data_IF_029163017571
#
_entry.id   IF_029163017571
#
_cell.length_a   1.000
_cell.length_b   1.000
_cell.length_c   1.000
_cell.angle_alpha   90.00
_cell.angle_beta   90.00
_cell.angle_gamma   90.00
#
_symmetry.space_group_name_H-M   'P 1'
#
loop_
_entity.id
_entity.type
_entity.pdbx_description
1 polymer ?
#
# COMPACT_ATOMS: atom_id res chain seq x y z
N UNK A 1 4.42 3.76 -16.81
CA UNK A 1 4.44 2.32 -16.35
C UNK A 1 4.24 3.04 -14.98
N UNK A 2 3.55 1.97 -14.06
CA UNK A 2 3.93 2.35 -12.63
C UNK A 2 5.18 1.87 -12.69
N UNK A 3 6.17 2.21 -11.64
CA UNK A 3 7.16 1.49 -11.14
C UNK A 3 7.05 0.65 -9.94
N UNK A 4 7.38 -0.58 -9.79
CA UNK A 4 6.57 -0.67 -8.54
C UNK A 4 8.06 -1.33 -8.37
N UNK A 5 8.55 -1.07 -6.79
CA UNK A 5 9.55 -1.21 -6.08
C UNK A 5 9.62 -2.87 -5.66
N UNK A 6 9.03 -4.04 -5.26
CA UNK A 6 8.89 -4.84 -4.92
C UNK A 6 8.12 -5.60 -5.83
N UNK A 7 8.19 -7.28 -6.31
CA UNK A 7 7.25 -8.36 -6.85
C UNK A 7 6.02 -8.53 -6.09
N UNK A 8 6.06 -8.26 -4.86
CA UNK A 8 4.85 -8.61 -3.85
C UNK A 8 3.44 -6.78 -4.13
N UNK A 9 4.11 -5.92 -4.34
CA UNK A 9 3.89 -4.72 -4.70
C UNK A 9 3.27 -5.20 -6.32
N UNK A 10 4.21 -5.68 -7.04
CA UNK A 10 3.82 -5.33 -8.42
C UNK A 10 2.70 -6.53 -8.77
N UNK A 11 2.44 -7.81 -7.97
CA UNK A 11 1.66 -9.19 -7.82
C UNK A 11 0.36 -8.60 -7.54
N UNK A 12 -0.18 -7.05 -6.35
CA UNK A 12 -1.19 -6.60 -6.10
C UNK A 12 -1.73 -5.45 -7.52
N UNK A 13 -0.46 -5.08 -7.54
CA UNK A 13 -1.24 -3.55 -8.34
C UNK A 13 -1.39 -3.66 -9.80
N UNK A 14 -0.72 -4.48 -10.47
CA UNK A 14 -0.81 -4.87 -11.93
C UNK A 14 -2.11 -5.23 -12.25
N UNK A 15 -2.94 -6.19 -11.38
CA UNK A 15 -4.45 -6.82 -12.31
C UNK A 15 -4.71 -5.43 -11.61
N UNK A 16 -5.02 -4.76 -11.19
CA UNK A 16 -5.72 -3.40 -10.45
C UNK A 16 -5.59 -2.75 -11.06
N UNK A 17 -4.58 -2.33 -11.85
CA UNK A 17 -3.94 -0.82 -12.64
C UNK A 17 -3.98 -1.36 -14.15
N UNK A 18 -4.68 -2.65 -14.32
CA UNK A 18 -5.29 -2.82 -15.63
C UNK A 18 -6.52 -2.73 -15.95
N UNK A 19 -7.36 -2.91 -14.96
CA UNK A 19 -8.81 -2.36 -14.63
C UNK A 19 -9.21 -1.42 -14.58
N UNK A 20 -8.56 -0.56 -13.97
CA UNK A 20 -8.43 1.04 -14.04
C UNK A 20 -8.37 1.99 -15.17
N UNK A 21 -6.94 1.33 -15.78
CA UNK A 21 -6.10 1.60 -17.11
C UNK A 21 -7.46 1.26 -18.38
N UNK A 22 -8.42 0.12 -18.22
CA UNK A 22 -9.48 -0.24 -19.03
C UNK A 22 -10.66 1.03 -18.36
N UNK A 23 -10.73 1.21 -17.48
CA UNK A 23 -12.29 1.87 -16.96
C UNK A 23 -11.41 3.64 -17.23
N UNK A 24 -10.39 4.55 -17.27
CA UNK A 24 -10.37 5.24 -17.60
C UNK A 24 -10.08 5.31 -19.92
N UNK A 25 -9.96 4.33 -20.27
CA UNK A 25 -10.01 3.91 -21.56
C UNK A 25 -11.77 3.82 -22.38
N UNK A 26 -12.52 3.23 -20.99
CA UNK A 26 -14.00 3.09 -21.62
C UNK A 26 -14.14 4.65 -21.00
N UNK A 27 -14.32 5.70 -20.31
CA UNK A 27 -14.91 7.17 -20.52
C UNK A 27 -13.83 7.51 -21.56
N UNK A 28 -12.73 7.67 -21.78
CA UNK A 28 -12.79 8.34 -23.23
C UNK A 28 -12.91 7.84 -24.58
N UNK A 29 -13.60 6.86 -24.50
CA UNK A 29 -14.07 6.10 -25.75
C UNK A 29 -15.52 6.34 -25.49
N UNK A 30 -15.99 6.89 -24.30
CA UNK A 30 -17.76 7.03 -24.03
C UNK A 30 -18.32 8.37 -24.24
N UNK A 31 -17.15 9.14 -24.87
CA UNK A 31 -18.20 10.38 -25.64
C UNK A 31 -19.08 9.84 -26.79
N UNK A 32 -18.74 8.72 -27.01
CA UNK A 32 -19.93 8.20 -28.19
C UNK A 32 -21.08 7.59 -27.97
N UNK A 33 -21.58 7.70 -26.53
CA UNK A 33 -22.84 7.99 -25.79
C UNK A 33 -23.55 6.40 -25.41
N UNK A 34 -22.60 5.22 -24.95
CA UNK A 34 -22.94 4.38 -24.93
C UNK A 34 -23.34 4.31 -23.01
N UNK A 35 -24.83 3.52 -22.69
CA UNK A 35 -25.01 3.35 -21.71
C UNK A 35 -24.21 2.79 -20.15
N UNK A 36 -23.73 3.41 -19.73
CA UNK A 36 -22.79 1.95 -18.03
C UNK A 36 -23.36 1.16 -17.86
N UNK A 37 -22.89 -0.28 -17.49
CA UNK A 37 -24.22 -1.16 -17.03
C UNK A 37 -23.91 -0.78 -15.53
N UNK A 38 -24.91 -1.39 -14.95
CA UNK A 38 -24.62 -1.54 -13.25
C UNK A 38 -23.88 -2.31 -12.56
N UNK A 39 -23.19 -1.20 -11.56
CA UNK A 39 -22.07 -1.22 -11.43
C UNK A 39 -22.20 -1.46 -9.42
N UNK A 40 -22.99 -2.32 -9.08
CA UNK A 40 -23.88 -1.74 -7.55
C UNK A 40 -22.73 -2.50 -6.73
N UNK A 41 -23.33 -4.15 -7.75
CA UNK A 41 -22.34 -5.66 -6.66
C UNK A 41 -20.98 -5.12 -7.35
N UNK A 42 -20.55 -4.57 -8.16
CA UNK A 42 -18.36 -4.64 -7.81
C UNK A 42 -18.01 -3.99 -7.22
N UNK A 43 -18.68 -2.57 -7.61
CA UNK A 43 -18.96 -1.41 -6.21
C UNK A 43 -19.10 -2.14 -4.58
N UNK A 44 -19.88 -2.73 -4.45
CA UNK A 44 -20.15 -3.28 -3.15
C UNK A 44 -19.06 -4.19 -3.22
N UNK A 45 -18.51 -4.92 -3.77
CA UNK A 45 -17.25 -5.84 -3.71
C UNK A 45 -16.30 -5.18 -2.98
N UNK A 46 -15.80 -4.37 -3.90
CA UNK A 46 -14.75 -3.17 -3.64
C UNK A 46 -14.68 -2.61 -1.75
N UNK A 47 -16.05 -2.07 -2.17
CA UNK A 47 -15.97 -1.38 -0.68
C UNK A 47 -15.86 -2.29 0.54
N UNK A 48 -16.27 -3.51 0.40
CA UNK A 48 -16.36 -4.24 1.37
C UNK A 48 -14.79 -5.06 1.54
N UNK A 49 -14.00 -4.86 0.62
CA UNK A 49 -12.21 -5.20 0.44
C UNK A 49 -11.55 -3.79 1.37
N UNK A 50 -11.98 -3.08 0.73
CA UNK A 50 -11.63 -1.73 1.67
C UNK A 50 -11.96 -1.29 3.06
N UNK A 51 -13.02 -2.22 3.52
CA UNK A 51 -13.25 -1.99 4.62
C UNK A 51 -12.20 -2.94 5.78
N UNK A 52 -12.65 -4.01 4.88
CA UNK A 52 -11.21 -5.27 5.79
C UNK A 52 -10.05 -4.74 5.61
N UNK A 53 -9.51 -3.85 4.52
CA UNK A 53 -8.21 -3.32 4.19
C UNK A 53 -7.99 -2.53 5.33
N UNK A 54 -8.67 -1.63 5.38
CA UNK A 54 -8.77 -0.20 6.65
C UNK A 54 -8.77 -0.59 7.71
N UNK A 55 -9.22 -1.90 8.01
CA UNK A 55 -9.45 -2.38 9.73
C UNK A 55 -8.09 -3.13 9.73
N UNK A 56 -7.57 -4.05 8.86
CA UNK A 56 -6.27 -4.90 8.92
C UNK A 56 -5.12 -3.53 9.08
N UNK A 57 -4.90 -2.66 8.16
CA UNK A 57 -4.46 -1.44 8.21
C UNK A 57 -4.59 -0.76 9.71
N UNK A 58 -5.40 -0.10 10.35
CA UNK A 58 -5.58 0.15 11.39
C UNK A 58 -5.26 -0.36 12.69
N UNK A 59 -5.14 -1.91 12.51
CA UNK A 59 -4.88 -3.42 13.35
C UNK A 59 -3.21 -3.21 13.00
N UNK A 60 -2.38 -3.44 12.45
CA UNK A 60 -1.04 -2.86 11.68
C UNK A 60 -0.33 -1.50 12.49
N UNK A 61 -1.03 -0.48 12.14
CA UNK A 61 -0.49 0.68 13.05
C UNK A 61 -0.41 0.24 13.94
N UNK A 62 -1.22 -0.18 15.21
CA UNK A 62 -1.49 -0.05 16.77
C UNK A 62 -0.64 -1.53 17.02
N UNK A 63 -0.41 -2.18 16.34
CA UNK A 63 0.55 -3.10 17.07
C UNK A 63 1.91 -2.72 16.55
N UNK A 64 2.14 -2.00 15.81
CA UNK A 64 3.71 -1.56 15.23
C UNK A 64 4.53 -0.59 16.28
N UNK A 65 5.56 -0.86 16.16
CA UNK A 65 6.45 0.02 17.49
C UNK A 65 7.45 1.35 16.35
N UNK A 66 6.83 1.15 14.92
CA UNK A 66 7.24 2.12 14.15
C UNK A 66 6.60 3.56 13.96
N UNK A 67 7.12 4.98 14.75
CA UNK A 67 6.75 5.73 14.73
C UNK A 67 6.28 6.53 12.91
N UNK A 68 7.16 6.05 12.25
CA UNK A 68 7.00 6.56 10.87
C UNK A 68 5.68 6.29 9.84
N UNK A 69 5.65 4.93 10.49
CA UNK A 69 4.44 4.18 10.15
C UNK A 69 2.83 4.54 10.80
N UNK A 70 3.51 5.01 11.99
CA UNK A 70 2.16 5.42 12.19
C UNK A 70 1.72 6.82 12.00
N UNK A 71 2.83 7.38 11.17
CA UNK A 71 2.44 8.96 10.92
C UNK A 71 1.86 8.70 9.95
N UNK A 72 2.24 7.84 8.43
CA UNK A 72 2.14 8.24 7.36
C UNK A 72 0.84 7.25 6.91
N UNK A 73 0.44 6.30 7.16
CA UNK A 73 -0.16 4.79 7.36
C UNK A 73 -1.42 5.86 7.22
N UNK A 74 -2.07 6.47 8.04
CA UNK A 74 -3.71 6.85 8.39
C UNK A 74 -3.78 7.47 7.16
N UNK A 75 -3.04 8.00 6.54
CA UNK A 75 -3.09 9.12 5.22
C UNK A 75 -3.62 8.28 4.05
N UNK A 76 -2.92 7.01 3.79
CA UNK A 76 -3.18 6.51 3.10
C UNK A 76 -4.87 5.39 3.13
N UNK A 77 -4.67 4.76 4.16
CA UNK A 77 -5.82 4.56 4.49
C UNK A 77 -7.18 5.33 4.63
N UNK A 78 -7.34 6.60 4.79
CA UNK A 78 -8.22 7.55 4.25
C UNK A 78 -9.18 7.88 3.39
N UNK A 79 -7.41 8.16 2.09
CA UNK A 79 -7.64 7.89 1.12
C UNK A 79 -8.08 6.39 -0.01
N UNK A 80 -7.94 5.80 0.26
CA UNK A 80 -8.69 4.18 0.01
C UNK A 80 -9.88 4.71 0.73
N UNK A 81 -10.33 5.05 2.17
CA UNK A 81 -11.70 4.79 2.26
C UNK A 81 -12.73 6.37 1.57
N UNK A 82 -11.95 6.99 1.24
CA UNK A 82 -12.68 8.38 0.85
C UNK A 82 -12.78 8.14 -1.16
N UNK A 83 -12.11 6.92 -1.78
CA UNK A 83 -12.12 6.77 -3.15
C UNK A 83 -13.56 5.60 -2.49
N UNK A 84 -13.03 4.87 -2.09
CA UNK A 84 -14.26 3.89 -1.99
C UNK A 84 -15.73 4.52 -1.94
N UNK A 85 -15.67 5.63 -1.12
CA UNK A 85 -17.18 6.32 -1.21
C UNK A 85 -17.51 7.14 -2.46
N UNK A 86 -16.17 7.56 -3.16
CA UNK A 86 -16.64 8.06 -4.44
C UNK A 86 -17.05 7.03 -5.54
N UNK A 87 -16.73 5.54 -5.21
CA UNK A 87 -16.98 4.51 -5.95
C UNK A 87 -18.63 4.40 -5.69
N UNK A 88 -19.02 4.08 -4.40
CA UNK A 88 -20.66 4.19 -4.24
C UNK A 88 -21.31 5.31 -4.34
N UNK A 89 -21.33 6.17 -4.56
CA UNK A 89 -21.86 7.76 -5.60
C UNK A 89 -21.58 7.64 -6.22
N UNK A 90 -20.61 7.25 -7.38
CA UNK A 90 -21.03 7.03 -8.46
C UNK A 90 -21.84 6.43 -9.65
N UNK A 91 -21.50 4.77 -8.64
CA UNK A 91 -22.32 3.98 -8.57
C UNK A 91 -23.76 4.35 -8.50
N UNK A 92 -24.64 4.76 -7.86
CA UNK A 92 -25.91 5.63 -7.66
C UNK A 92 -26.32 6.51 -8.43
N UNK A 93 -25.33 7.19 -9.07
CA UNK A 93 -25.23 8.08 -9.78
C UNK A 93 -25.68 7.73 -11.26
N UNK A 94 -25.10 6.66 -11.52
CA UNK A 94 -25.37 5.51 -13.04
C UNK A 94 -26.32 4.67 -12.85
N UNK A 95 -27.21 4.22 -11.83
CA UNK A 95 -27.70 3.96 -11.67
C UNK A 95 -29.47 4.41 -11.49
N UNK A 96 -29.43 5.68 -11.47
CA UNK A 96 -29.99 6.86 -12.10
C UNK A 96 -30.29 7.32 -13.11
N UNK A 97 -28.68 7.51 -13.92
CA UNK A 97 -28.69 7.79 -14.93
C UNK A 97 -27.31 7.38 -15.53
N UNK A 98 -27.59 6.39 -16.60
CA UNK A 98 -26.66 6.11 -17.55
C UNK A 98 -25.49 6.53 -17.99
N UNK A 99 -26.49 7.44 -18.26
CA UNK A 99 -25.09 8.11 -19.10
C UNK A 99 -24.76 9.48 -18.36
N UNK A 100 -24.70 9.89 -16.81
CA UNK A 100 -24.45 11.05 -16.78
C UNK A 100 -22.39 10.72 -16.53
N UNK A 101 -22.24 11.86 -17.39
CA UNK A 101 -20.92 12.31 -17.49
C UNK A 101 -20.62 12.42 -16.24
N UNK A 102 -20.70 13.45 -14.98
CA UNK A 102 -20.31 13.70 -13.97
C UNK A 102 -20.06 12.31 -13.01
N UNK A 103 -20.99 11.12 -13.47
CA UNK A 103 -20.89 9.91 -12.56
C UNK A 103 -19.47 9.31 -12.77
N UNK A 104 -19.64 9.40 -14.61
CA UNK A 104 -18.26 8.39 -14.94
C UNK A 104 -16.97 9.11 -14.04
N UNK A 105 -17.00 10.53 -14.65
CA UNK A 105 -15.39 11.26 -13.85
C UNK A 105 -15.57 10.90 -12.54
N UNK A 106 -16.75 10.87 -11.48
CA UNK A 106 -16.82 10.33 -10.32
C UNK A 106 -15.93 8.67 -9.71
N UNK A 107 -16.44 7.73 -10.95
CA UNK A 107 -16.19 6.47 -11.07
C UNK A 107 -14.56 6.50 -10.94
N UNK A 108 -14.08 7.10 -11.85
CA UNK A 108 -12.51 7.15 -12.50
C UNK A 108 -11.98 7.53 -10.94
N UNK A 109 -12.23 9.01 -10.47
CA UNK A 109 -11.98 9.45 -9.57
C UNK A 109 -11.66 8.41 -8.24
N UNK A 110 -12.36 7.36 -7.87
CA UNK A 110 -13.00 6.68 -6.91
C UNK A 110 -12.02 5.65 -7.88
N UNK A 111 -11.41 4.81 -8.67
CA UNK A 111 -10.97 3.84 -9.39
C UNK A 111 -9.21 4.44 -9.10
N UNK A 112 -8.78 5.77 -9.38
CA UNK A 112 -7.44 5.99 -9.49
C UNK A 112 -7.39 5.90 -7.57
N UNK A 113 -8.57 6.59 -7.24
CA UNK A 113 -7.99 6.72 -5.66
C UNK A 113 -7.71 5.49 -5.03
N UNK A 114 -8.66 4.65 -5.64
CA UNK A 114 -8.26 3.32 -4.71
C UNK A 114 -6.41 2.58 -5.13
N UNK A 115 -6.34 2.49 -6.05
CA UNK A 115 -5.27 2.25 -6.93
C UNK A 115 -3.29 3.21 -6.42
N UNK A 116 -3.84 4.35 -6.44
CA UNK A 116 -3.09 5.65 -5.90
C UNK A 116 -2.90 5.00 -4.18
N UNK A 117 -4.18 4.82 -3.19
CA UNK A 117 -3.77 4.94 -1.65
C UNK A 117 -3.49 3.35 -1.64
N UNK A 118 -3.86 2.51 -2.24
CA UNK A 118 -3.53 0.93 -2.02
C UNK A 118 -1.79 0.73 -2.44
N UNK A 119 -1.41 1.67 -3.19
CA UNK A 119 0.10 1.45 -3.66
C UNK A 119 0.99 2.55 -2.41
N UNK A 120 0.36 3.78 -1.43
CA UNK A 120 0.81 4.45 -0.91
C UNK A 120 0.70 3.70 0.61
N UNK A 121 -0.26 2.87 0.97
CA UNK A 121 -0.36 1.72 1.55
C UNK A 121 0.46 0.84 1.98
N UNK A 122 0.66 -0.04 0.60
CA UNK A 122 2.07 -0.78 0.42
C UNK A 122 3.30 -0.28 0.52
N UNK A 123 3.62 0.71 0.40
CA UNK A 123 4.75 1.74 0.38
C UNK A 123 5.29 1.56 1.78
N UNK A 124 4.09 2.19 1.98
CA UNK A 124 4.30 2.58 3.93
C UNK A 124 4.54 1.98 4.63
N UNK A 125 3.86 0.01 3.97
CA UNK A 125 4.33 -1.16 4.95
C UNK A 125 5.81 -1.35 4.56
N UNK A 126 6.51 -1.75 3.28
CA UNK A 126 7.26 -2.26 2.96
C UNK A 126 8.78 -1.16 3.46
N UNK A 127 9.01 0.27 3.38
CA UNK A 127 9.27 1.12 4.02
C UNK A 127 9.76 0.90 5.14
N UNK A 128 8.77 0.34 6.35
CA UNK A 128 8.97 -0.21 7.65
C UNK A 128 10.00 -1.08 7.95
N UNK A 129 9.57 -2.57 6.94
CA UNK A 129 10.16 -3.31 6.59
C UNK A 129 11.28 -3.18 6.02
N UNK A 130 11.93 -2.51 5.22
CA UNK A 130 13.20 -1.97 4.96
C UNK A 130 14.19 -1.43 5.99
N UNK A 131 13.31 -0.56 7.21
CA UNK A 131 13.87 0.76 7.96
C UNK A 131 14.21 -0.49 9.29
N UNK A 132 13.54 -1.94 9.15
CA UNK A 132 13.88 -2.96 9.89
C UNK A 132 15.27 -3.51 9.87
N UNK A 133 14.87 -3.94 8.48
CA UNK A 133 16.64 -4.30 7.72
C UNK A 133 17.85 -3.71 7.95
N UNK A 134 17.48 -2.28 8.12
CA UNK A 134 18.65 -1.27 8.52
C UNK A 134 19.24 -0.93 9.40
N UNK A 135 18.00 -1.20 10.48
CA UNK A 135 18.45 -1.25 11.93
C UNK A 135 19.58 -2.33 12.42
N UNK A 136 18.88 -3.44 11.63
CA UNK A 136 19.57 -4.86 12.36
C UNK A 136 21.36 -4.14 11.38
N UNK A 137 21.59 -3.88 10.37
CA UNK A 137 22.20 -3.54 9.74
C UNK A 137 23.56 -2.74 10.33
N UNK A 138 23.00 -1.58 11.14
CA UNK A 138 23.65 -0.92 12.20
C UNK A 138 23.80 -0.86 12.95
N UNK A 139 23.13 -2.06 13.83
CA UNK A 139 23.49 -2.70 14.85
C UNK A 139 24.88 -3.37 14.84
N UNK A 140 24.82 -4.56 13.42
CA UNK A 140 26.10 -4.84 13.21
C UNK A 140 27.18 -4.08 13.00
N UNK A 141 27.27 -2.78 12.46
CA UNK A 141 28.54 -2.10 12.27
C UNK A 141 28.89 -1.32 13.57
N UNK A 142 27.70 -0.74 14.20
CA UNK A 142 28.19 -0.29 16.03
C UNK A 142 28.87 -1.44 16.15
N UNK A 143 28.76 -2.55 16.51
CA UNK A 143 28.97 -3.78 16.99
C UNK A 143 30.29 -4.18 16.42
N UNK A 144 30.87 -4.12 14.98
CA UNK A 144 32.56 -4.00 14.76
C UNK A 144 33.04 -3.32 14.81
N UNK A 145 32.60 -1.88 15.64
CA UNK A 145 33.64 -0.53 15.96
C UNK A 145 34.23 -1.10 17.17
N UNK A 146 33.73 -2.46 18.28
CA UNK A 146 34.28 -2.99 19.61
C UNK A 146 35.39 -3.15 19.18
N UNK A 147 35.67 -4.09 17.97
CA UNK A 147 36.83 -4.96 17.53
C UNK A 147 38.41 -3.88 17.76
N UNK A 148 38.35 -2.75 17.64
CA UNK A 148 38.76 -1.91 17.52
C UNK A 148 39.52 -2.32 19.52
N UNK A 149 38.74 -2.13 20.45
CA UNK A 149 39.21 -1.66 21.87
C UNK A 149 39.54 -3.68 22.43
N UNK A 150 39.24 -4.60 21.99
CA UNK A 150 40.07 -5.77 21.29
C UNK A 150 41.57 -6.15 22.67
N UNK A 151 41.65 -6.24 23.40
CA UNK A 151 42.85 -6.51 24.29
C UNK A 151 43.08 -8.04 24.44
N UNK A 152 42.37 -8.90 24.53
CA UNK A 152 42.53 -10.46 25.11
C UNK A 152 42.05 -11.11 24.93
N UNK A 153 42.19 -12.78 24.29
CA UNK A 153 41.55 -13.51 23.50
C UNK A 153 40.52 -13.79 24.26
N UNK A 154 40.28 -13.77 25.20
CA UNK A 154 38.83 -13.79 25.86
C UNK A 154 37.43 -12.73 25.57
N UNK A 155 38.12 -11.75 25.58
CA UNK A 155 37.26 -10.63 24.50
C UNK A 155 36.63 -11.07 23.05
N UNK A 156 38.14 -11.80 22.50
CA UNK A 156 37.58 -11.88 21.55
C UNK A 156 36.70 -13.21 21.05
N UNK A 157 36.96 -13.72 21.29
CA UNK A 157 36.03 -15.07 21.42
C UNK A 157 34.16 -14.83 21.91
N UNK A 158 34.53 -13.39 22.84
CA UNK A 158 33.00 -12.95 23.38
C UNK A 158 32.31 -12.28 22.11
N UNK A 159 33.15 -11.66 21.10
CA UNK A 159 33.24 -10.59 20.48
C UNK A 159 33.05 -11.75 19.70
N UNK A 160 33.43 -12.65 18.77
CA UNK A 160 32.78 -13.40 18.06
C UNK A 160 31.36 -14.21 18.00
N UNK A 161 31.02 -14.55 19.50
CA UNK A 161 30.29 -14.97 19.76
C UNK A 161 29.20 -14.34 19.82
N UNK A 162 28.81 -12.96 20.24
CA UNK A 162 27.70 -12.19 19.95
C UNK A 162 27.45 -11.60 18.41
N UNK A 163 28.57 -11.28 17.51
CA UNK A 163 28.47 -11.14 16.44
C UNK A 163 28.20 -12.63 15.52
N UNK A 164 28.26 -13.43 15.93
CA UNK A 164 28.08 -14.56 14.39
C UNK A 164 26.36 -14.50 14.49
N UNK A 165 25.43 -14.37 15.60
CA UNK A 165 24.41 -14.93 15.18
C UNK A 165 23.24 -13.50 14.59
N UNK A 166 24.30 -12.27 14.46
CA UNK A 166 23.65 -11.36 13.98
C UNK A 166 23.98 -11.40 12.26
N UNK A 167 24.90 -12.13 12.07
CA UNK A 167 25.37 -12.26 10.26
C UNK A 167 24.97 -13.36 9.66
N UNK A 168 24.06 -14.39 10.64
CA UNK A 168 23.46 -15.35 10.16
C UNK A 168 21.99 -15.66 10.09
N UNK A 169 21.18 -14.97 10.57
CA UNK A 169 19.87 -14.73 10.31
C UNK A 169 20.14 -13.20 9.42
#
# INVERSE_FOLDING_TARGET
MPVFHTKTIEGILEPVAQQVSRLVILHEEAEDGNAMPDLEKPVMAVSKAVVNLVKVGRETINSSDDPILKQDMPAALHRVESAAKLLEEASSLLKADPYSQPARKKLIEGARGILQGTSALLLCFDESEVRKIIRECKKVLDYLAVAEVIETMEDLVQFVKDLSPCLTR
#
